data_IF_739499445237
#
_entry.id   IF_739499445237
#
_cell.length_a   1.000
_cell.length_b   1.000
_cell.length_c   1.000
_cell.angle_alpha   90.00
_cell.angle_beta   90.00
_cell.angle_gamma   90.00
#
_symmetry.space_group_name_H-M   'P 1'
#
loop_
_entity.id
_entity.type
_entity.pdbx_description
1 polymer ?
#
# COMPACT_ATOMS: atom_id res chain seq x y z
N UNK A 1 -9.98 3.67 44.41
CA UNK A 1 -8.86 4.49 43.95
C UNK A 1 -8.77 4.07 42.94
N UNK A 2 -9.41 2.95 42.30
CA UNK A 2 -8.98 2.72 40.79
C UNK A 2 -9.92 2.75 39.64
N UNK A 3 -10.67 3.69 39.83
CA UNK A 3 -11.45 4.96 38.75
C UNK A 3 -10.67 5.23 38.20
N UNK A 4 -10.04 6.43 38.66
CA UNK A 4 -9.35 7.52 38.01
C UNK A 4 -8.03 7.12 37.17
N UNK A 5 -7.79 5.69 37.70
CA UNK A 5 -6.78 5.07 36.53
C UNK A 5 -6.79 4.20 35.69
N UNK A 6 -7.86 4.08 35.31
CA UNK A 6 -9.13 3.16 34.34
C UNK A 6 -9.27 4.37 33.54
N UNK A 7 -9.90 5.69 33.70
CA UNK A 7 -10.42 6.09 32.83
C UNK A 7 -8.98 7.46 32.44
N UNK A 8 -7.60 7.43 32.95
CA UNK A 8 -6.70 7.88 32.27
C UNK A 8 -6.31 7.10 31.29
N UNK A 9 -6.32 5.56 31.80
CA UNK A 9 -5.90 4.91 30.67
C UNK A 9 -6.63 4.40 29.49
N UNK A 10 -8.33 4.73 29.65
CA UNK A 10 -9.00 4.97 28.34
C UNK A 10 -8.85 6.30 27.62
N UNK A 11 -8.32 7.34 28.46
CA UNK A 11 -8.31 8.64 27.66
C UNK A 11 -6.95 8.65 27.05
N UNK A 12 -6.03 7.77 27.14
CA UNK A 12 -4.60 7.75 26.43
C UNK A 12 -4.53 6.43 25.41
N UNK A 13 -5.66 5.21 25.71
CA UNK A 13 -5.71 4.48 24.43
C UNK A 13 -6.77 4.96 23.57
N UNK A 14 -7.76 6.07 23.99
CA UNK A 14 -8.34 7.07 22.63
C UNK A 14 -7.48 7.61 22.14
N UNK A 15 -6.59 8.71 22.86
CA UNK A 15 -5.68 9.96 22.47
C UNK A 15 -4.53 8.99 21.04
N UNK A 16 -4.37 7.71 21.81
CA UNK A 16 -3.38 6.62 20.89
C UNK A 16 -4.00 5.90 19.83
N UNK A 17 -5.34 5.82 19.46
CA UNK A 17 -6.11 5.60 18.19
C UNK A 17 -6.53 4.25 18.54
N UNK A 18 -6.01 3.48 19.64
CA UNK A 18 -6.05 2.10 20.13
C UNK A 18 -7.58 1.68 20.62
N UNK A 19 -8.81 1.38 19.56
CA UNK A 19 -10.01 1.41 19.97
C UNK A 19 -10.21 -0.21 20.63
N UNK A 20 -9.17 -1.26 20.45
CA UNK A 20 -9.77 -2.46 20.85
C UNK A 20 -8.85 -2.34 22.27
N UNK A 21 -7.78 -1.57 22.80
CA UNK A 21 -7.75 -1.64 24.01
C UNK A 21 -8.57 -0.76 25.12
N UNK A 22 -9.13 1.04 24.05
CA UNK A 22 -10.36 1.35 24.53
C UNK A 22 -11.33 0.85 24.99
N UNK A 23 -11.81 -0.34 24.05
CA UNK A 23 -12.97 -0.97 24.36
C UNK A 23 -12.89 -1.99 26.02
N UNK A 24 -11.78 -2.99 25.86
CA UNK A 24 -11.13 -3.56 26.67
C UNK A 24 -10.89 -3.32 28.36
N UNK A 25 -10.75 -1.96 28.16
CA UNK A 25 -10.46 -1.13 29.36
C UNK A 25 -11.94 -0.83 29.54
N UNK A 26 -12.87 -0.40 28.98
CA UNK A 26 -14.06 -0.41 29.11
C UNK A 26 -15.32 -1.01 29.67
N UNK A 27 -14.69 -2.21 29.04
CA UNK A 27 -15.17 -3.43 29.57
C UNK A 27 -15.05 -3.58 30.95
N UNK A 28 -13.73 -4.02 31.12
CA UNK A 28 -12.89 -3.94 32.45
C UNK A 28 -13.52 -3.01 33.82
N UNK A 29 -13.99 -1.65 33.50
CA UNK A 29 -14.74 -0.67 34.38
C UNK A 29 -16.45 -0.73 35.11
N UNK A 30 -16.40 -1.61 33.32
CA UNK A 30 -18.06 -2.10 33.88
C UNK A 30 -18.38 -3.12 34.20
N UNK A 31 -17.29 -4.56 34.39
CA UNK A 31 -17.10 -5.14 35.08
C UNK A 31 -16.21 -4.77 36.89
N UNK A 32 -15.94 -3.85 37.21
CA UNK A 32 -15.84 -3.24 38.08
C UNK A 32 -16.98 -2.46 39.23
N UNK A 33 -17.60 -2.09 38.43
CA UNK A 33 -18.65 -1.13 38.51
C UNK A 33 -19.91 -2.44 38.75
N UNK A 34 -20.01 -2.97 38.45
CA UNK A 34 -20.80 -4.45 38.46
C UNK A 34 -20.29 -5.14 39.56
N UNK A 35 -19.35 -5.45 40.22
CA UNK A 35 -18.45 -6.46 41.66
C UNK A 35 -18.79 -4.82 42.65
N UNK A 36 -19.15 -3.87 42.63
CA UNK A 36 -19.34 -2.51 43.59
C UNK A 36 -20.81 -2.84 43.93
N UNK A 37 -21.88 -3.08 43.26
CA UNK A 37 -22.80 -3.47 43.06
C UNK A 37 -24.09 -2.35 42.19
N UNK A 38 -23.17 -1.40 41.13
CA UNK A 38 -23.66 0.12 40.91
C UNK A 38 -23.78 -0.92 39.59
N UNK A 39 -25.04 -1.88 39.23
CA UNK A 39 -25.25 -3.02 37.96
C UNK A 39 -25.84 -1.76 37.25
N UNK A 40 -26.68 -0.63 37.22
CA UNK A 40 -27.40 0.20 36.48
C UNK A 40 -25.88 0.82 35.26
N UNK A 41 -24.97 1.49 35.67
CA UNK A 41 -23.58 1.94 35.46
C UNK A 41 -23.04 1.14 34.95
N UNK A 42 -23.28 -0.46 35.30
CA UNK A 42 -22.29 -1.33 34.35
C UNK A 42 -22.80 -2.17 33.29
N UNK A 43 -24.35 -1.78 33.39
CA UNK A 43 -24.92 -2.31 32.07
C UNK A 43 -25.25 -0.93 31.04
N UNK A 44 -25.04 0.42 31.69
CA UNK A 44 -24.99 1.62 30.92
C UNK A 44 -23.68 1.51 29.99
N UNK A 45 -22.66 1.35 30.68
CA UNK A 45 -21.13 1.02 30.18
C UNK A 45 -21.12 -0.33 29.02
N UNK A 46 -22.08 -1.52 29.44
CA UNK A 46 -21.85 -2.45 27.97
C UNK A 46 -22.75 -2.01 27.26
N UNK A 47 -23.73 -1.85 27.17
CA UNK A 47 -24.71 -0.83 26.09
C UNK A 47 -24.09 0.14 25.26
N UNK A 48 -23.05 0.69 26.08
CA UNK A 48 -22.29 1.87 25.11
C UNK A 48 -21.46 1.30 24.11
N UNK A 49 -20.74 0.25 25.03
CA UNK A 49 -19.56 -0.25 24.01
C UNK A 49 -19.74 -1.25 22.92
N UNK A 50 -21.22 -1.93 23.84
CA UNK A 50 -21.88 -2.55 22.31
C UNK A 50 -22.27 -1.69 21.01
N UNK A 51 -22.97 -0.81 21.28
CA UNK A 51 -23.14 0.68 20.34
C UNK A 51 -22.18 1.10 20.07
N UNK A 52 -20.89 1.27 20.66
CA UNK A 52 -19.95 1.80 19.96
C UNK A 52 -19.06 0.37 18.89
N UNK A 53 -19.26 -0.91 19.27
CA UNK A 53 -19.10 -2.08 18.32
C UNK A 53 -19.81 -1.99 16.98
N UNK A 54 -21.20 -1.69 17.28
CA UNK A 54 -22.30 -1.65 16.38
C UNK A 54 -22.30 -0.24 15.20
N UNK A 55 -21.77 0.22 16.04
CA UNK A 55 -21.50 2.09 14.59
C UNK A 55 -20.03 2.08 14.57
N UNK A 56 -19.27 1.05 14.95
CA UNK A 56 -18.20 0.80 14.31
C UNK A 56 -17.97 -0.61 13.34
N UNK A 57 -19.38 -0.80 13.08
CA UNK A 57 -20.01 -1.94 12.10
C UNK A 57 -19.19 -1.62 10.94
N UNK A 58 -18.38 -2.54 10.19
CA UNK A 58 -18.06 -2.70 9.09
C UNK A 58 -17.04 -2.35 8.28
N UNK A 59 -16.48 -1.26 9.35
CA UNK A 59 -14.74 -0.24 8.89
C UNK A 59 -14.16 -1.27 10.23
N UNK A 60 -13.35 -2.02 9.58
CA UNK A 60 -12.38 -2.26 10.44
C UNK A 60 -11.16 -1.05 10.04
N UNK A 61 -11.34 -0.26 10.99
CA UNK A 61 -9.95 0.53 11.35
C UNK A 61 -9.24 0.01 11.99
N UNK A 62 -8.26 -0.99 11.28
CA UNK A 62 -7.24 -1.57 11.46
C UNK A 62 -6.04 -0.36 11.75
N UNK A 63 -6.54 0.49 12.58
CA UNK A 63 -5.52 1.50 13.43
C UNK A 63 -4.06 0.64 13.31
N UNK A 64 -3.32 0.52 11.58
CA UNK A 64 -1.98 0.35 11.36
C UNK A 64 -0.79 1.37 12.24
N UNK A 65 -0.83 1.08 12.85
CA UNK A 65 0.51 1.65 13.78
C UNK A 65 1.13 2.66 12.35
N UNK A 66 0.80 4.02 12.38
CA UNK A 66 2.27 4.79 11.51
C UNK A 66 3.59 4.98 12.27
N UNK A 67 3.93 4.51 13.43
CA UNK A 67 5.39 4.38 14.09
C UNK A 67 6.27 4.54 12.78
N UNK A 68 7.08 4.66 12.27
CA UNK A 68 8.15 4.70 11.53
C UNK A 68 9.03 3.56 12.12
N UNK A 69 9.09 2.73 11.16
CA UNK A 69 10.17 1.72 11.22
C UNK A 69 11.62 2.05 12.29
N UNK A 70 11.63 1.00 13.34
CA UNK A 70 12.95 1.95 14.09
C UNK A 70 13.68 -0.01 14.09
N UNK A 71 14.79 0.37 14.73
CA UNK A 71 16.11 -0.61 14.95
C UNK A 71 16.69 -1.08 13.39
N UNK A 72 16.76 -2.20 13.03
CA UNK A 72 17.19 -2.65 12.00
C UNK A 72 16.64 -2.61 10.74
N UNK A 73 15.03 -2.09 11.21
CA UNK A 73 14.13 -2.08 9.80
C UNK A 73 14.35 -0.14 9.44
N UNK A 74 15.12 0.18 10.03
CA UNK A 74 15.57 1.84 10.25
C UNK A 74 16.30 2.03 8.71
N UNK A 75 16.47 2.88 8.02
CA UNK A 75 16.50 3.14 6.67
C UNK A 75 16.39 1.85 5.63
N UNK A 76 15.64 0.93 5.92
CA UNK A 76 15.53 0.13 5.12
C UNK A 76 13.77 0.03 4.17
N UNK A 77 12.85 0.54 4.82
CA UNK A 77 11.21 1.07 4.83
C UNK A 77 11.14 2.79 4.84
N UNK A 78 10.88 3.03 3.47
CA UNK A 78 9.76 4.19 3.83
C UNK A 78 8.65 4.26 3.83
N UNK A 79 8.51 4.97 5.23
CA UNK A 79 6.69 4.96 5.46
C UNK A 79 6.49 6.52 5.28
N UNK A 80 4.76 6.00 4.60
CA UNK A 80 4.29 7.36 3.67
C UNK A 80 2.74 7.34 4.44
N UNK A 81 2.33 8.40 4.07
CA UNK A 81 0.21 8.54 4.67
C UNK A 81 0.19 8.40 3.04
N UNK A 82 -0.28 7.31 2.59
CA UNK A 82 -1.23 7.42 1.14
C UNK A 82 -1.84 8.52 1.08
N UNK A 83 -1.76 9.49 -0.18
CA UNK A 83 -3.20 11.09 -0.22
C UNK A 83 -3.67 10.63 -1.25
N UNK A 84 -3.21 9.47 -1.84
CA UNK A 84 -3.78 9.02 -3.31
C UNK A 84 -5.21 8.40 -3.32
N UNK A 85 -6.29 8.26 -3.98
CA UNK A 85 -7.03 7.38 -4.05
C UNK A 85 -6.62 6.19 -5.59
N UNK A 86 -7.25 5.26 -5.91
CA UNK A 86 -7.86 5.02 -7.36
C UNK A 86 -8.91 5.83 -7.68
N UNK A 87 -10.04 6.35 -7.29
CA UNK A 87 -10.01 7.49 -8.21
C UNK A 87 -9.46 8.25 -8.86
N UNK A 88 -8.51 8.79 -8.23
CA UNK A 88 -7.59 9.80 -8.75
C UNK A 88 -6.69 9.99 -9.78
N UNK A 89 -6.63 8.35 -10.10
CA UNK A 89 -5.53 7.52 -11.04
C UNK A 89 -5.68 7.38 -12.46
N UNK A 90 -5.94 7.88 -13.26
CA UNK A 90 -6.25 7.73 -15.04
C UNK A 90 -5.46 6.08 -15.44
N UNK A 91 -6.14 5.11 -15.56
CA UNK A 91 -6.21 3.90 -15.53
C UNK A 91 -6.88 3.16 -16.82
N UNK A 92 -6.28 2.45 -17.74
CA UNK A 92 -7.73 1.49 -18.48
C UNK A 92 -8.06 0.62 -17.89
N UNK A 93 -9.40 0.41 -18.64
CA UNK A 93 -10.79 -0.11 -18.19
C UNK A 93 -10.01 -1.50 -17.04
N UNK A 94 -9.27 -2.66 -17.98
CA UNK A 94 -8.80 -3.66 -17.36
C UNK A 94 -8.42 -3.42 -16.27
N UNK A 95 -7.04 -2.55 -16.39
CA UNK A 95 -6.42 -2.62 -14.70
C UNK A 95 -7.30 -2.35 -13.93
N UNK A 96 -8.28 -1.48 -14.18
CA UNK A 96 -8.93 -0.67 -13.38
C UNK A 96 -9.53 -1.62 -12.62
N UNK A 97 -10.67 -2.63 -13.55
CA UNK A 97 -11.25 -3.51 -12.86
C UNK A 97 -10.60 -4.55 -11.89
N UNK A 98 -9.14 -4.81 -12.51
CA UNK A 98 -8.30 -6.08 -11.74
C UNK A 98 -8.22 -5.12 -10.44
N UNK A 99 -7.33 -4.04 -9.84
CA UNK A 99 -7.52 -3.35 -8.85
C UNK A 99 -9.00 -3.23 -7.99
N UNK A 100 -10.40 -3.23 -8.49
CA UNK A 100 -11.20 -2.97 -7.66
C UNK A 100 -11.63 -4.53 -7.30
N UNK A 101 -11.21 -5.36 -7.92
CA UNK A 101 -10.89 -6.39 -7.67
C UNK A 101 -10.29 -7.03 -6.45
N UNK A 102 -9.08 -6.77 -6.69
CA UNK A 102 -8.05 -7.17 -5.54
C UNK A 102 -8.57 -5.85 -4.21
N UNK A 103 -8.99 -4.84 -4.30
CA UNK A 103 -9.58 -3.98 -3.24
C UNK A 103 -10.37 -4.70 -2.64
N UNK A 104 -11.86 -5.62 -3.46
CA UNK A 104 -13.01 -6.41 -2.91
C UNK A 104 -12.81 -7.26 -2.18
N UNK A 105 -11.54 -8.26 -2.49
CA UNK A 105 -10.71 -9.33 -1.87
C UNK A 105 -10.58 -8.39 -0.60
N UNK A 106 -9.70 -7.81 -0.64
CA UNK A 106 -8.84 -7.38 0.56
C UNK A 106 -10.03 -6.88 1.83
N UNK A 107 -11.26 -5.89 1.34
CA UNK A 107 -12.27 -6.23 2.18
C UNK A 107 -12.93 -7.13 2.75
N UNK A 108 -13.43 -7.77 2.00
CA UNK A 108 -13.90 -9.55 1.96
C UNK A 108 -13.02 -10.43 2.40
N UNK A 109 -11.57 -10.43 2.61
CA UNK A 109 -10.89 -11.32 3.50
C UNK A 109 -11.24 -11.98 4.43
N UNK A 110 -11.73 -11.48 5.47
CA UNK A 110 -12.60 -12.58 6.91
C UNK A 110 -13.36 -13.75 6.22
N UNK A 111 -14.35 -13.12 5.65
CA UNK A 111 -15.45 -13.83 4.54
C UNK A 111 -14.47 -15.08 3.78
N UNK A 112 -13.68 -14.63 3.13
CA UNK A 112 -12.57 -15.50 1.81
C UNK A 112 -11.99 -16.25 2.91
N UNK A 113 -11.48 -16.03 3.51
CA UNK A 113 -10.80 -16.89 4.58
C UNK A 113 -11.71 -17.99 5.64
N UNK A 114 -12.60 -17.76 5.62
CA UNK A 114 -14.34 -19.05 6.45
C UNK A 114 -14.20 -19.70 5.16
N UNK A 115 -14.37 -19.11 4.06
CA UNK A 115 -14.33 -20.10 2.65
C UNK A 115 -13.10 -20.64 2.28
N UNK A 116 -11.98 -20.80 2.70
CA UNK A 116 -10.91 -21.46 2.83
C UNK A 116 -10.00 -21.13 1.46
N UNK A 117 -10.26 -19.49 1.23
CA UNK A 117 -9.97 -18.95 0.15
C UNK A 117 -8.90 -17.74 0.71
N UNK A 118 -7.79 -17.51 0.19
CA UNK A 118 -6.99 -16.38 0.43
C UNK A 118 -7.43 -15.38 -0.98
N UNK A 119 -7.21 -13.96 -0.10
CA UNK A 119 -6.92 -12.63 -0.88
C UNK A 119 -5.73 -12.46 -1.78
N UNK A 120 -5.85 -11.67 -2.81
CA UNK A 120 -4.97 -11.45 -3.62
C UNK A 120 -3.87 -10.58 -2.64
N UNK A 121 -2.33 -11.36 -2.43
CA UNK A 121 -1.68 -10.27 -1.61
C UNK A 121 -0.35 -9.80 -2.62
N UNK A 122 0.12 -10.43 -3.66
CA UNK A 122 1.21 -10.23 -4.17
C UNK A 122 0.84 -10.12 -5.68
N UNK A 123 1.42 -8.42 -5.86
CA UNK A 123 0.72 -8.18 -7.20
C UNK A 123 2.05 -7.45 -7.87
N UNK A 124 2.43 -7.94 -9.20
CA UNK A 124 3.30 -7.41 -10.16
C UNK A 124 2.79 -6.33 -10.97
N UNK A 125 3.70 -5.41 -10.79
CA UNK A 125 3.20 -3.54 -12.02
C UNK A 125 4.11 -4.28 -12.64
N UNK A 126 4.00 -4.26 -13.90
CA UNK A 126 5.11 -4.56 -15.27
C UNK A 126 4.46 -3.04 -15.85
N UNK A 127 5.36 -2.85 -16.80
CA UNK A 127 5.04 -1.52 -17.52
C UNK A 127 6.62 -0.42 -17.97
N UNK A 128 6.22 0.11 -18.53
CA UNK A 128 7.53 1.45 -19.27
C UNK A 128 7.56 2.05 -17.64
N UNK A 129 8.92 2.92 -17.51
CA UNK A 129 9.30 3.67 -16.82
C UNK A 129 8.42 5.07 -17.04
N UNK A 130 7.49 5.61 -16.02
CA UNK A 130 6.76 6.91 -15.87
C UNK A 130 4.80 6.31 -16.17
N UNK A 131 5.09 5.24 -16.38
CA UNK A 131 3.42 4.93 -16.81
C UNK A 131 2.74 4.72 -15.27
N UNK A 132 2.84 5.21 -14.41
CA UNK A 132 2.06 5.30 -12.70
C UNK A 132 2.32 4.44 -12.03
N UNK A 133 2.87 3.63 -11.80
CA UNK A 133 3.62 2.19 -11.35
C UNK A 133 2.88 2.53 -10.11
N UNK A 134 3.97 3.18 -9.50
CA UNK A 134 4.42 3.80 -8.26
C UNK A 134 3.34 4.40 -7.37
N UNK A 135 2.38 5.39 -8.23
CA UNK A 135 1.71 5.99 -7.90
C UNK A 135 0.40 5.45 -7.75
N UNK A 136 0.15 4.32 -8.28
CA UNK A 136 -1.03 3.29 -8.22
C UNK A 136 -0.97 2.24 -7.04
N UNK A 137 0.41 2.03 -6.61
CA UNK A 137 1.16 1.33 -5.57
C UNK A 137 0.31 1.99 -4.33
N UNK A 138 0.73 3.34 -4.42
CA UNK A 138 0.14 4.58 -3.03
C UNK A 138 -1.27 4.27 -2.99
N UNK A 139 -1.56 4.78 -4.11
CA UNK A 139 -3.67 5.01 -4.13
C UNK A 139 -4.27 3.92 -4.11
N UNK A 140 -3.91 2.51 -3.92
CA UNK A 140 -4.15 1.21 -3.81
C UNK A 140 -3.91 1.31 -2.29
N UNK A 141 -3.24 1.58 -1.40
CA UNK A 141 -2.98 1.74 -0.31
C UNK A 141 -3.72 2.62 0.76
N UNK A 142 -3.78 3.96 -0.23
CA UNK A 142 -5.03 4.61 -0.10
C UNK A 142 -6.41 4.49 -0.28
N UNK A 143 -6.81 3.16 -0.82
CA UNK A 143 -8.61 2.70 -1.23
C UNK A 143 -8.15 1.45 -0.06
N UNK A 144 -7.32 1.09 0.03
CA UNK A 144 -7.40 -0.16 1.63
C UNK A 144 -7.24 0.65 3.10
N UNK A 145 -7.09 1.93 2.80
CA UNK A 145 -6.32 2.46 4.38
C UNK A 145 -5.78 1.64 5.32
N UNK A 146 -4.39 1.74 4.07
CA UNK A 146 -3.49 0.93 4.63
C UNK A 146 -2.26 2.09 4.76
N UNK A 147 -1.32 1.90 5.13
CA UNK A 147 0.24 2.48 5.13
C UNK A 147 0.99 2.07 4.63
N UNK A 148 1.33 2.78 3.51
CA UNK A 148 2.41 2.72 2.10
C UNK A 148 3.42 2.44 2.80
N UNK A 149 4.79 1.45 2.20
CA UNK A 149 5.76 1.16 2.76
C UNK A 149 7.26 1.15 1.41
N UNK A 150 7.20 2.02 1.26
CA UNK A 150 8.41 1.72 0.12
C UNK A 150 9.74 0.87 0.92
N UNK A 151 10.41 -0.21 -0.20
CA UNK A 151 11.31 -0.82 -0.05
C UNK A 151 12.67 -0.07 -0.50
N UNK A 152 13.28 0.24 0.40
CA UNK A 152 15.01 0.98 -0.28
C UNK A 152 15.73 -0.50 -1.32
N UNK A 153 15.53 -0.82 -1.80
CA UNK A 153 16.20 -1.60 -2.70
C UNK A 153 17.77 -1.38 -2.76
N UNK A 154 18.63 -0.23 -2.43
CA UNK A 154 19.72 0.53 -2.64
C UNK A 154 20.52 0.18 -0.94
N UNK A 155 19.61 0.00 -0.35
CA UNK A 155 19.72 -0.11 1.41
C UNK A 155 19.81 -2.30 1.84
N UNK A 156 18.62 -2.49 0.64
CA UNK A 156 19.31 -4.06 0.96
C UNK A 156 20.61 -4.62 0.22
N UNK A 157 21.28 -3.91 -0.63
CA UNK A 157 22.17 -3.96 -1.47
C UNK A 157 23.27 -4.29 -0.90
N UNK A 158 23.90 -5.00 -0.05
CA UNK A 158 25.15 -4.91 0.33
C UNK A 158 26.43 -6.32 0.00
N UNK A 159 27.80 -5.20 -0.35
CA UNK A 159 28.60 -6.42 -0.76
C UNK A 159 28.78 -7.56 0.33
N UNK A 160 28.04 -7.54 1.17
CA UNK A 160 28.55 -8.56 2.36
C UNK A 160 27.07 -9.80 1.23
N UNK A 161 26.97 -10.50 1.31
CA UNK A 161 26.25 -11.68 0.60
C UNK A 161 25.09 -12.37 2.15
N UNK A 162 25.54 -12.45 3.14
CA UNK A 162 24.84 -12.58 4.06
C UNK A 162 23.99 -12.03 4.65
N UNK A 163 24.46 -10.49 4.51
CA UNK A 163 23.76 -9.00 5.39
C UNK A 163 22.41 -8.60 4.39
N UNK A 164 22.91 -9.26 2.78
CA UNK A 164 21.39 -8.68 2.03
C UNK A 164 20.05 -9.65 2.26
N UNK A 165 20.71 -10.69 2.07
CA UNK A 165 19.49 -11.89 2.80
C UNK A 165 18.63 -11.99 4.29
N UNK A 166 19.84 -11.59 4.81
CA UNK A 166 19.28 -11.52 6.34
C UNK A 166 18.37 -10.06 6.78
N UNK A 167 18.62 -8.32 6.05
CA UNK A 167 18.06 -7.51 5.69
C UNK A 167 16.34 -7.86 4.53
N UNK A 168 16.59 -8.87 4.00
CA UNK A 168 15.11 -9.47 3.15
C UNK A 168 14.31 -9.78 4.08
N UNK A 169 14.78 -10.59 4.85
CA UNK A 169 14.05 -11.38 5.66
C UNK A 169 13.55 -10.32 7.20
N UNK A 170 14.09 -9.64 7.28
CA UNK A 170 14.09 -8.74 8.12
C UNK A 170 12.63 -7.59 7.37
N UNK A 171 12.60 -7.48 6.43
CA UNK A 171 11.55 -6.84 6.18
C UNK A 171 10.13 -7.66 5.80
N UNK A 172 10.48 -9.04 5.32
CA UNK A 172 9.19 -10.38 4.88
C UNK A 172 8.56 -10.13 6.44
N UNK A 173 9.50 -10.55 7.36
CA UNK A 173 8.61 -10.80 8.68
C UNK A 173 7.78 -9.29 8.86
N UNK A 174 8.33 -8.16 8.83
CA UNK A 174 7.60 -6.85 9.25
C UNK A 174 6.16 -7.42 8.50
N UNK A 175 6.09 -7.56 7.04
CA UNK A 175 5.35 -8.10 6.32
C UNK A 175 4.11 -8.85 6.53
N UNK A 176 5.09 -9.78 7.34
CA UNK A 176 3.93 -10.91 8.36
C UNK A 176 3.52 -9.59 9.87
N UNK A 177 4.04 -9.34 10.58
CA UNK A 177 3.38 -8.19 11.45
C UNK A 177 2.68 -7.18 11.62
N UNK A 178 3.15 -6.41 10.51
CA UNK A 178 2.43 -5.17 10.27
C UNK A 178 1.91 -5.32 8.66
N UNK A 179 -0.05 -5.21 8.76
CA UNK A 179 -0.53 -4.71 7.74
C UNK A 179 -0.41 -3.72 7.13
N UNK A 180 0.00 -3.76 5.50
CA UNK A 180 -0.08 -2.44 4.83
C UNK A 180 0.27 -2.43 3.38
N UNK A 181 0.93 -1.69 2.63
CA UNK A 181 0.98 -2.26 0.96
C UNK A 181 2.81 -1.48 0.82
N UNK A 182 3.47 -2.64 0.51
CA UNK A 182 4.85 -2.91 0.81
C UNK A 182 4.76 -2.71 -0.93
N UNK A 183 5.99 -1.89 -1.41
CA UNK A 183 6.19 -1.59 -2.61
C UNK A 183 7.82 -1.75 -2.49
N UNK A 184 8.11 -3.08 -3.77
CA UNK A 184 9.29 -2.87 -4.01
C UNK A 184 9.35 -2.24 -5.15
N UNK A 185 10.43 -1.35 -5.85
CA UNK A 185 10.41 -0.40 -6.74
C UNK A 185 11.43 -0.72 -6.97
N UNK A 186 11.91 -0.18 -8.56
CA UNK A 186 13.28 -0.33 -9.27
C UNK A 186 14.06 -1.64 -9.23
N UNK A 187 13.20 -2.81 -9.05
CA UNK A 187 13.60 -4.16 -9.62
C UNK A 187 14.73 -4.39 -10.49
N UNK A 188 13.98 -3.46 -11.79
CA UNK A 188 14.31 -4.06 -13.30
C UNK A 188 15.92 -2.89 -13.26
N UNK A 189 16.02 -1.70 -12.30
CA UNK A 189 17.32 -1.05 -12.62
C UNK A 189 18.38 -1.87 -12.02
N UNK A 190 18.36 -2.76 -10.96
CA UNK A 190 18.91 -3.91 -10.14
C UNK A 190 19.34 -5.00 -11.63
N UNK A 191 18.75 -5.02 -12.09
CA UNK A 191 19.30 -6.06 -13.42
C UNK A 191 19.90 -5.23 -14.57
N UNK A 192 19.77 -3.89 -14.49
CA UNK A 192 19.56 -3.53 -15.92
C UNK A 192 21.35 -2.84 -16.04
N UNK A 193 22.10 -2.46 -14.98
CA UNK A 193 23.82 -1.99 -15.02
C UNK A 193 24.74 -3.30 -15.57
N UNK A 194 24.32 -3.65 -17.04
CA UNK A 194 25.80 -4.55 -17.67
C UNK A 194 27.19 -4.06 -17.48
N UNK A 195 27.68 -3.82 -16.60
CA UNK A 195 29.15 -3.44 -16.44
C UNK A 195 30.08 -3.72 -16.02
N UNK A 196 29.79 -5.08 -15.21
CA UNK A 196 30.95 -6.07 -14.35
C UNK A 196 29.83 -7.36 -14.15
N UNK A 197 30.78 -8.61 -14.29
CA UNK A 197 30.71 -10.29 -14.30
C UNK A 197 30.53 -10.24 -13.15
N UNK A 198 30.97 -9.63 -12.00
CA UNK A 198 30.17 -10.00 -10.44
C UNK A 198 28.82 -10.07 -10.12
N UNK A 199 28.40 -8.37 -10.66
CA UNK A 199 27.61 -7.97 -10.06
C UNK A 199 25.86 -8.52 -10.81
N UNK A 200 26.40 -9.37 -11.61
CA UNK A 200 24.57 -10.48 -12.53
C UNK A 200 24.89 -11.57 -11.25
N UNK A 201 25.81 -11.95 -10.63
CA UNK A 201 25.73 -13.17 -9.79
C UNK A 201 25.41 -12.73 -8.35
N UNK A 202 25.15 -11.71 -8.16
CA UNK A 202 24.60 -11.41 -6.57
C UNK A 202 23.23 -11.19 -6.94
N UNK A 203 22.72 -10.46 -8.18
CA UNK A 203 21.84 -9.53 -8.10
C UNK A 203 20.53 -10.85 -8.04
N UNK A 204 20.89 -12.10 -9.02
CA UNK A 204 20.38 -13.17 -9.34
C UNK A 204 20.08 -14.02 -7.80
N UNK A 205 20.85 -14.02 -7.17
CA UNK A 205 20.80 -14.40 -6.06
C UNK A 205 19.90 -13.33 -4.83
N UNK A 206 19.58 -12.34 -4.81
CA UNK A 206 18.92 -10.94 -4.19
C UNK A 206 17.65 -11.54 -5.04
N UNK A 207 17.37 -11.96 -6.20
CA UNK A 207 16.03 -12.22 -6.74
C UNK A 207 15.58 -13.50 -6.22
N UNK A 208 16.40 -14.35 -6.23
CA UNK A 208 16.04 -15.70 -6.11
C UNK A 208 15.80 -15.46 -4.33
N UNK A 209 16.72 -15.27 -3.00
CA UNK A 209 15.91 -14.89 -1.76
C UNK A 209 14.89 -14.31 -1.83
N UNK A 210 14.79 -12.99 -2.83
CA UNK A 210 13.25 -12.34 -2.81
C UNK A 210 11.79 -13.20 -3.26
N UNK A 211 12.29 -14.31 -4.01
CA UNK A 211 10.95 -15.34 -4.50
C UNK A 211 10.95 -16.30 -3.46
N UNK A 212 12.12 -16.94 -2.82
CA UNK A 212 12.15 -17.85 -1.74
C UNK A 212 11.10 -17.39 -0.58
N UNK A 213 11.06 -15.65 0.10
CA UNK A 213 10.89 -15.26 0.95
C UNK A 213 9.35 -14.95 0.64
N UNK A 214 8.86 -14.63 -0.83
CA UNK A 214 7.72 -14.78 -1.08
C UNK A 214 7.10 -16.15 -1.14
N UNK A 215 7.72 -17.26 -1.10
CA UNK A 215 6.86 -18.55 -0.82
C UNK A 215 6.76 -19.41 -0.10
N UNK A 216 7.15 -18.25 1.41
CA UNK A 216 6.91 -19.38 2.42
C UNK A 216 5.81 -19.47 2.82
N UNK A 217 4.66 -20.36 3.39
CA UNK A 217 5.60 -22.21 3.08
C UNK A 217 5.25 -22.95 2.60
N UNK A 218 6.08 -22.97 1.05
CA UNK A 218 6.28 -24.24 0.86
C UNK A 218 7.04 -23.78 -0.43
N UNK A 219 7.60 -25.38 -0.32
CA UNK A 219 8.78 -25.59 -1.55
C UNK A 219 9.76 -25.21 -2.83
N UNK A 220 10.70 -25.60 -2.54
CA UNK A 220 12.06 -25.75 -3.34
C UNK A 220 12.05 -25.94 -4.86
N UNK A 221 12.08 -24.65 -5.69
CA UNK A 221 12.87 -24.79 -6.26
C UNK A 221 13.36 -22.84 -7.58
N UNK A 222 14.51 -22.45 -7.33
CA UNK A 222 14.74 -21.19 -7.85
C UNK A 222 15.17 -21.37 -9.63
N UNK A 223 13.98 -20.95 -10.56
CA UNK A 223 15.11 -20.52 -11.63
C UNK A 223 14.07 -19.34 -12.04
N UNK A 224 14.95 -18.13 -12.54
CA UNK A 224 15.37 -17.07 -13.32
C UNK A 224 13.59 -16.11 -14.13
N UNK A 225 14.09 -15.11 -14.52
CA UNK A 225 13.31 -14.05 -14.82
C UNK A 225 12.59 -14.66 -15.57
N UNK A 226 11.83 -15.52 -15.80
CA UNK A 226 11.12 -16.50 -16.91
C UNK A 226 9.51 -16.08 -16.19
N UNK A 227 8.67 -16.47 -17.51
CA UNK A 227 7.28 -16.78 -16.69
C UNK A 227 7.10 -17.54 -16.02
N UNK A 228 7.75 -18.57 -15.13
CA UNK A 228 7.94 -18.63 -13.69
C UNK A 228 7.33 -17.92 -12.90
N UNK A 229 8.24 -16.85 -12.71
CA UNK A 229 7.97 -15.47 -12.11
C UNK A 229 6.84 -15.12 -12.02
N UNK A 230 6.26 -15.23 -13.13
CA UNK A 230 4.91 -14.59 -13.08
C UNK A 230 3.67 -15.18 -12.04
N UNK A 231 4.35 -16.72 -12.46
CA UNK A 231 3.20 -17.70 -11.62
C UNK A 231 3.00 -17.82 -9.65
N UNK A 232 4.01 -16.88 -9.39
CA UNK A 232 4.25 -16.66 -8.12
C UNK A 232 3.80 -15.26 -7.93
N UNK A 233 3.24 -14.79 -8.61
CA UNK A 233 2.20 -13.24 -7.99
C UNK A 233 0.79 -13.86 -7.98
N UNK A 234 0.09 -13.42 -7.47
CA UNK A 234 -1.41 -13.57 -7.84
C UNK A 234 -2.23 -12.79 -8.52
N UNK A 235 -1.72 -11.12 -9.07
CA UNK A 235 -2.03 -11.02 -10.00
C UNK A 235 -0.88 -10.04 -10.40
N UNK A 236 -0.95 -10.08 -11.76
CA UNK A 236 -0.25 -9.14 -13.01
C UNK A 236 -0.49 -8.26 -13.48
N UNK A 237 -0.30 -7.02 -12.85
CA UNK A 237 -1.48 -5.74 -13.24
C UNK A 237 -0.03 -4.77 -14.41
N UNK A 238 -0.55 -5.34 -15.76
CA UNK A 238 0.11 -4.40 -16.98
C UNK A 238 0.09 -2.86 -17.34
N UNK A 239 0.93 -2.16 -17.09
CA UNK A 239 0.88 -0.83 -17.33
C UNK A 239 1.24 -0.44 -19.06
N UNK A 240 0.26 0.01 -19.95
CA UNK A 240 0.83 0.62 -21.15
C UNK A 240 1.07 1.42 -20.90
N UNK A 241 1.32 2.52 -22.66
CA UNK A 241 1.36 3.56 -22.93
C UNK A 241 -0.14 3.90 -22.79
N UNK A 242 -0.23 5.26 -22.14
CA UNK A 242 -1.81 5.67 -22.77
C UNK A 242 -2.61 6.00 -24.03
N UNK A 243 -3.55 5.27 -24.07
CA UNK A 243 -4.22 5.55 -24.81
C UNK A 243 -4.88 7.18 -25.15
N UNK A 244 -5.05 7.29 -26.55
CA UNK A 244 -5.88 8.73 -26.88
C UNK A 244 -6.82 9.36 -25.66
N UNK A 245 -7.55 8.54 -24.91
CA UNK A 245 -8.41 8.72 -23.71
C UNK A 245 -8.02 9.08 -22.55
N UNK A 246 -7.15 8.20 -22.67
CA UNK A 246 -5.89 8.63 -20.74
C UNK A 246 -4.75 9.48 -21.53
N UNK A 247 -4.32 10.07 -22.06
CA UNK A 247 -3.84 11.10 -22.58
C UNK A 247 -4.63 12.36 -22.23
N UNK A 248 -6.22 12.41 -22.92
CA UNK A 248 -7.31 13.44 -22.87
C UNK A 248 -7.17 13.52 -21.09
N UNK A 249 -7.73 12.77 -20.05
CA UNK A 249 -7.98 12.59 -19.02
C UNK A 249 -6.82 12.83 -17.40
N UNK A 250 -5.51 12.42 -18.09
CA UNK A 250 -4.30 12.69 -17.44
C UNK A 250 -3.98 14.15 -17.53
N UNK A 251 -4.51 14.58 -18.87
CA UNK A 251 -3.99 16.31 -18.66
C UNK A 251 -4.99 17.42 -18.54
N UNK A 252 -6.44 16.58 -18.58
CA UNK A 252 -7.38 17.26 -17.57
C UNK A 252 -7.24 17.01 -16.03
N UNK A 253 -7.29 15.96 -15.69
CA UNK A 253 -6.60 16.20 -14.32
C UNK A 253 -6.13 17.32 -13.64
N UNK A 254 -4.80 17.51 -14.19
CA UNK A 254 -3.55 18.20 -13.97
C UNK A 254 -3.94 19.94 -14.14
N UNK A 255 -5.24 19.78 -15.51
CA UNK A 255 -5.45 21.39 -15.28
C UNK A 255 -6.97 21.95 -15.11
N UNK A 256 -7.70 20.97 -13.83
CA UNK A 256 -8.65 20.76 -13.31
C UNK A 256 -9.04 22.03 -12.28
N UNK A 257 -8.05 22.53 -11.78
CA UNK A 257 -8.30 24.07 -10.88
C UNK A 257 -8.66 25.41 -12.31
N UNK A 258 -8.06 24.73 -13.31
CA UNK A 258 -8.38 26.22 -14.31
C UNK A 258 -9.94 25.85 -14.93
N UNK A 259 -10.28 27.14 -15.14
CA UNK A 259 -11.17 27.34 -16.25
C UNK A 259 -10.60 27.21 -17.70
N UNK A 260 -9.92 25.92 -18.00
CA UNK A 260 -9.20 25.90 -19.51
C UNK A 260 -10.20 26.30 -20.41
N UNK A 261 -10.04 27.38 -21.70
CA UNK A 261 -10.33 28.11 -22.52
C UNK A 261 -10.34 26.71 -23.51
N UNK A 262 -10.78 26.72 -24.60
CA UNK A 262 -11.19 25.61 -26.06
C UNK A 262 -9.57 25.13 -26.37
N UNK A 263 -9.52 23.66 -25.45
CA UNK A 263 -8.47 22.96 -25.85
C UNK A 263 -8.68 22.55 -27.12
N UNK A 264 -7.31 22.39 -28.16
CA UNK A 264 -7.29 21.65 -29.52
C UNK A 264 -6.96 20.10 -28.92
N UNK A 265 -8.05 19.27 -28.49
CA UNK A 265 -7.92 17.63 -28.00
C UNK A 265 -7.20 16.99 -29.07
N UNK A 266 -7.45 17.22 -30.56
CA UNK A 266 -6.53 16.16 -31.50
C UNK A 266 -5.60 16.26 -31.82
N UNK A 267 -5.02 17.74 -31.65
CA UNK A 267 -3.44 17.98 -32.19
C UNK A 267 -2.68 17.92 -30.06
N UNK A 268 -3.19 17.54 -29.28
CA UNK A 268 -2.86 17.65 -28.13
C UNK A 268 -2.28 15.89 -27.71
N UNK A 269 -3.38 15.38 -28.57
CA UNK A 269 -3.15 13.48 -28.77
C UNK A 269 -2.37 13.43 -29.20
N UNK A 270 -2.50 14.04 -30.48
CA UNK A 270 -1.15 13.22 -31.43
C UNK A 270 0.10 14.03 -31.13
N UNK A 271 0.30 15.00 -30.44
CA UNK A 271 1.42 15.17 -30.37
C UNK A 271 2.00 14.40 -29.07
N UNK A 272 1.30 14.27 -27.91
CA UNK A 272 1.34 13.08 -26.95
C UNK A 272 0.99 11.82 -26.83
N UNK A 273 0.61 11.48 -28.47
CA UNK A 273 1.36 10.08 -28.20
C UNK A 273 2.27 9.02 -28.57
N UNK A 274 2.57 8.49 -27.21
CA UNK A 274 3.90 7.75 -27.30
C UNK A 274 4.45 7.93 -25.85
N UNK A 275 3.99 9.47 -24.92
CA UNK A 275 4.64 9.86 -23.79
C UNK A 275 3.97 9.06 -22.87
N UNK A 276 4.85 8.93 -21.99
CA UNK A 276 4.23 8.18 -20.80
C UNK A 276 3.56 9.13 -19.49
N UNK A 277 2.55 8.60 -18.94
CA UNK A 277 1.61 9.39 -18.11
C UNK A 277 2.75 10.66 -17.06
N UNK A 278 3.70 10.22 -16.90
CA UNK A 278 4.45 11.01 -15.86
C UNK A 278 5.44 12.16 -16.79
N UNK A 279 5.71 12.17 -18.67
CA UNK A 279 5.62 12.78 -19.13
C UNK A 279 4.81 13.98 -19.54
N UNK A 280 3.34 13.50 -19.81
CA UNK A 280 2.23 14.02 -20.10
C UNK A 280 1.36 15.01 -19.24
N UNK A 281 1.96 14.53 -17.66
CA UNK A 281 1.30 15.43 -16.13
C UNK A 281 2.60 16.32 -16.27
N UNK A 282 3.86 16.45 -16.23
CA UNK A 282 4.85 17.20 -16.26
C UNK A 282 4.45 18.60 -17.56
N UNK A 283 3.95 17.91 -18.69
CA UNK A 283 3.80 18.78 -19.60
C UNK A 283 2.47 20.08 -19.66
N UNK A 284 1.08 19.12 -18.56
CA UNK A 284 0.21 19.32 -18.34
C UNK A 284 0.47 20.64 -17.09
N UNK A 285 1.62 20.49 -16.28
CA UNK A 285 1.69 21.47 -14.46
C UNK A 285 2.46 22.68 -15.55
N UNK A 286 3.69 22.31 -16.58
CA UNK A 286 3.94 23.51 -16.90
C UNK A 286 2.96 24.59 -17.72
N UNK A 287 2.32 23.71 -18.77
CA UNK A 287 1.05 24.71 -19.69
C UNK A 287 0.42 25.54 -18.49
N UNK A 288 0.24 24.66 -17.35
CA UNK A 288 -0.71 25.37 -16.58
C UNK A 288 -0.30 26.36 -15.42
N UNK A 289 1.66 26.17 -14.94
CA UNK A 289 1.79 27.27 -14.76
C UNK A 289 2.32 28.52 -15.75
N UNK A 290 2.56 28.36 -17.17
CA UNK A 290 2.35 29.66 -17.82
C UNK A 290 1.46 30.21 -18.25
N UNK A 291 0.46 29.62 -18.02
CA UNK A 291 -0.74 29.97 -18.31
C UNK A 291 -1.45 31.27 -16.80
N UNK A 292 -0.99 30.91 -15.70
CA UNK A 292 -1.05 31.63 -14.40
C UNK A 292 -0.25 32.83 -14.18
N UNK A 293 1.26 32.58 -15.25
CA UNK A 293 1.86 33.54 -14.99
C UNK A 293 1.60 34.86 -16.12
N UNK A 294 0.95 34.77 -16.99
CA UNK A 294 0.31 35.50 -18.63
C UNK A 294 -0.85 36.29 -18.08
#
# INVERSE_FOLDING_TARGET
MSNTKQILSMLRSRAEGDEDQFLAIALQVAASEARQGHRTNADQLRAAVEKLREAGGDKPSVHVSLARPRGDLEGLLDLWEPGLRLSRVVLADDLRAKLDRVVLQQERRTWLREGNRLPSRRLLFAGPPGSGKTMTAEALAGELHLPFLVVRLEALITRYMGETSAKLRLVFDETIRRRGVYLFDEFDAVGGKRTATNDVGEMRRVLNSFLQFMEEPASNHPELLDPALQRRFDEVLRFDMPSPDEIREVIQSHLRPMKAPRIAWKQIIEVGSGLSQAELARAADEAAKAALLS
#
